data_IF_365051451149
#
_entry.id   IF_365051451149
#
_cell.length_a   1.000
_cell.length_b   1.000
_cell.length_c   1.000
_cell.angle_alpha   90.00
_cell.angle_beta   90.00
_cell.angle_gamma   90.00
#
_symmetry.space_group_name_H-M   'P 1'
#
loop_
_entity.id
_entity.type
_entity.pdbx_description
1 polymer ?
#
# COMPACT_ATOMS: atom_id res chain seq x y z
N UNK A 1 -11.94 -1.07 0.87
CA UNK A 1 -10.78 -1.33 1.68
C UNK A 1 -10.79 0.03 2.59
N UNK A 2 -10.45 -0.59 4.15
CA UNK A 2 -10.10 0.48 4.54
C UNK A 2 -8.64 0.74 5.10
N UNK A 3 -7.83 1.95 5.82
CA UNK A 3 -6.98 2.11 6.10
C UNK A 3 -6.74 2.77 7.26
N UNK A 4 -5.55 3.12 8.21
CA UNK A 4 -5.60 3.52 9.05
C UNK A 4 -4.32 4.75 8.97
N UNK A 5 -4.25 5.40 9.92
CA UNK A 5 -3.54 6.54 10.13
C UNK A 5 -1.90 6.33 10.07
N UNK A 6 -1.30 7.21 9.58
CA UNK A 6 0.51 7.25 9.84
C UNK A 6 0.61 8.12 11.53
N UNK A 7 1.48 6.98 11.87
CA UNK A 7 1.72 8.11 12.93
C UNK A 7 2.80 8.88 12.60
N UNK A 8 2.94 10.28 13.76
CA UNK A 8 3.55 11.44 13.15
C UNK A 8 5.10 11.13 13.26
N UNK A 9 5.41 9.97 14.20
CA UNK A 9 6.65 9.87 14.43
C UNK A 9 7.47 9.40 12.95
N UNK A 10 6.73 8.58 11.59
CA UNK A 10 7.23 8.15 11.12
C UNK A 10 7.32 9.41 10.01
N UNK A 11 6.95 10.49 9.89
CA UNK A 11 6.85 11.46 8.97
C UNK A 11 7.83 12.42 8.75
N UNK A 12 8.71 13.43 8.30
CA UNK A 12 9.76 14.45 7.87
C UNK A 12 8.27 15.80 8.55
N UNK A 13 7.17 15.43 8.51
CA UNK A 13 6.93 16.71 9.00
C UNK A 13 7.20 17.52 10.77
N UNK A 14 7.05 16.16 10.75
CA UNK A 14 7.08 16.22 12.29
C UNK A 14 8.04 17.57 12.98
N UNK A 15 9.34 17.92 12.50
CA UNK A 15 10.47 18.38 12.23
C UNK A 15 9.99 19.89 11.82
N UNK A 16 8.57 20.17 11.54
CA UNK A 16 8.16 21.86 11.57
C UNK A 16 7.17 22.07 12.24
N UNK A 17 6.78 21.50 12.79
CA UNK A 17 5.32 21.11 13.74
C UNK A 17 5.99 21.94 15.27
N UNK A 18 5.06 22.58 15.79
CA UNK A 18 4.84 23.06 17.35
C UNK A 18 5.15 21.25 17.83
N UNK A 19 6.27 21.43 18.94
CA UNK A 19 6.40 20.16 20.29
C UNK A 19 4.96 19.82 20.69
N UNK A 20 4.13 20.61 21.16
CA UNK A 20 3.44 20.84 22.07
C UNK A 20 1.80 20.03 20.88
N UNK A 21 1.78 20.41 19.34
CA UNK A 21 1.10 19.61 18.31
C UNK A 21 1.42 17.93 18.08
N UNK A 22 2.80 18.07 18.24
CA UNK A 22 3.64 16.64 17.90
C UNK A 22 3.21 15.78 18.63
N UNK A 23 3.05 16.22 20.23
CA UNK A 23 2.86 15.39 21.31
C UNK A 23 1.16 14.91 21.38
N UNK A 24 0.61 16.20 20.98
CA UNK A 24 -1.07 16.25 21.01
C UNK A 24 -1.13 14.58 19.30
N UNK A 25 -0.35 14.98 18.74
CA UNK A 25 -0.85 14.36 17.51
C UNK A 25 -0.43 12.63 17.79
N UNK A 26 0.57 12.46 18.15
CA UNK A 26 1.25 10.94 18.87
C UNK A 26 0.67 10.68 19.75
N UNK A 27 -0.52 10.99 20.37
CA UNK A 27 -1.57 10.78 21.27
C UNK A 27 -2.82 10.49 21.03
N UNK A 28 -3.17 11.13 19.71
CA UNK A 28 -4.52 10.92 18.83
C UNK A 28 -4.60 10.03 17.91
N UNK A 29 -3.33 9.78 17.19
CA UNK A 29 -3.58 8.98 16.52
C UNK A 29 -3.91 7.41 16.61
N UNK A 30 -2.61 6.79 17.60
CA UNK A 30 -3.39 5.54 18.09
C UNK A 30 -4.99 5.35 18.46
N UNK A 31 -5.47 6.23 19.24
CA UNK A 31 -6.75 6.27 19.76
C UNK A 31 -7.51 6.64 18.28
N UNK A 32 -7.43 7.71 17.19
CA UNK A 32 -8.03 7.47 16.01
C UNK A 32 -8.21 5.92 15.09
N UNK A 33 -7.09 5.21 15.28
CA UNK A 33 -6.78 3.85 14.87
C UNK A 33 -7.78 2.82 15.81
N UNK A 34 -7.49 3.10 16.57
CA UNK A 34 -8.39 2.08 17.63
C UNK A 34 -10.15 2.18 17.04
N UNK A 35 -10.25 3.47 17.03
CA UNK A 35 -11.80 3.83 16.64
C UNK A 35 -12.33 3.27 15.36
N UNK A 36 -11.52 3.71 14.54
CA UNK A 36 -11.84 2.86 13.29
C UNK A 36 -11.39 1.30 13.20
N UNK A 37 -10.48 0.71 13.92
CA UNK A 37 -11.01 -0.84 13.92
C UNK A 37 -11.82 -0.88 14.31
N UNK A 38 -12.73 -0.68 15.26
CA UNK A 38 -13.43 -0.73 16.45
C UNK A 38 -14.99 -0.52 15.51
N UNK A 39 -15.06 0.75 14.68
CA UNK A 39 -16.05 0.65 14.03
C UNK A 39 -16.24 0.03 12.55
N UNK A 40 -15.18 -0.66 12.23
CA UNK A 40 -15.36 -1.97 10.77
C UNK A 40 -15.51 -3.24 11.67
N UNK A 41 -15.31 -3.52 12.68
CA UNK A 41 -15.62 -4.74 13.14
C UNK A 41 -17.07 -4.60 13.84
N UNK A 42 -17.66 -3.64 14.01
CA UNK A 42 -18.93 -3.57 14.46
C UNK A 42 -19.68 -3.55 13.23
N UNK A 43 -19.04 -3.20 12.23
CA UNK A 43 -19.66 -2.89 10.74
C UNK A 43 -19.72 -4.61 10.18
N UNK A 44 -18.46 -4.74 10.08
CA UNK A 44 -18.84 -6.81 10.11
C UNK A 44 -19.70 -7.56 10.63
N UNK A 45 -19.61 -6.87 12.07
CA UNK A 45 -20.44 -7.68 12.96
C UNK A 45 -21.86 -7.82 12.01
N UNK A 46 -21.99 -6.72 11.94
CA UNK A 46 -24.02 -6.27 11.66
C UNK A 46 -24.33 -6.21 10.30
N UNK A 47 -23.21 -6.33 9.61
CA UNK A 47 -23.85 -6.76 7.87
C UNK A 47 -23.26 -8.25 7.71
N UNK A 48 -22.54 -9.06 8.25
CA UNK A 48 -21.77 -10.21 8.53
C UNK A 48 -22.42 -11.29 7.03
N UNK A 49 -23.95 -11.23 6.78
CA UNK A 49 -24.62 -12.11 5.89
C UNK A 49 -24.67 -11.05 4.83
N UNK A 50 -24.55 -9.70 4.08
CA UNK A 50 -24.64 -9.17 3.64
C UNK A 50 -23.55 -8.69 2.68
N UNK A 51 -22.30 -8.58 3.92
CA UNK A 51 -20.61 -8.05 3.32
C UNK A 51 -20.24 -9.05 2.62
N UNK A 52 -19.97 -8.95 0.80
CA UNK A 52 -19.01 -9.51 0.68
C UNK A 52 -17.76 -9.72 1.12
N UNK A 53 -16.71 -8.79 1.37
CA UNK A 53 -15.48 -8.89 2.51
C UNK A 53 -15.09 -7.40 2.55
N UNK A 54 -14.21 -7.07 4.09
CA UNK A 54 -13.61 -5.99 4.25
C UNK A 54 -12.15 -6.38 4.19
N UNK A 55 -11.43 -5.00 3.78
CA UNK A 55 -10.17 -5.65 4.46
C UNK A 55 -9.15 -4.48 4.53
N UNK A 56 -8.62 -4.54 5.73
CA UNK A 56 -7.68 -3.28 6.39
C UNK A 56 -6.29 -3.46 5.37
N UNK A 57 -5.70 -2.38 5.51
CA UNK A 57 -4.07 -1.77 5.01
C UNK A 57 -3.71 -0.66 5.94
N UNK A 58 -2.48 -0.88 6.49
CA UNK A 58 -1.78 -0.04 7.66
C UNK A 58 -1.24 0.49 6.65
N UNK A 59 -1.53 2.09 6.56
CA UNK A 59 -0.32 3.18 6.00
C UNK A 59 0.37 3.19 7.41
N UNK A 60 0.34 2.72 8.62
CA UNK A 60 1.25 2.90 9.19
C UNK A 60 2.47 2.35 9.37
N UNK A 61 1.83 0.52 9.53
CA UNK A 61 3.24 -0.13 9.07
C UNK A 61 3.73 0.18 8.10
N UNK A 62 2.98 1.04 6.83
CA UNK A 62 4.17 1.18 5.26
C UNK A 62 5.17 2.18 6.02
N UNK A 63 4.19 3.42 6.65
CA UNK A 63 5.41 4.44 6.63
C UNK A 63 6.31 4.21 7.66
N UNK A 64 5.83 3.32 8.80
CA UNK A 64 6.95 2.63 9.52
C UNK A 64 8.37 1.92 8.80
N UNK A 65 8.27 1.60 7.41
CA UNK A 65 8.85 1.08 6.79
C UNK A 65 10.42 1.98 6.19
N UNK A 66 9.84 3.71 6.38
CA UNK A 66 11.02 4.66 6.27
C UNK A 66 12.48 4.09 7.19
N UNK A 67 11.83 3.85 8.43
CA UNK A 67 12.95 3.15 9.33
C UNK A 67 13.61 1.88 9.52
N UNK A 68 13.60 0.90 8.26
CA UNK A 68 13.97 -0.43 8.01
C UNK A 68 14.63 -0.20 6.96
N UNK A 69 16.05 -0.18 7.37
CA UNK A 69 17.20 -0.54 6.50
C UNK A 69 17.05 -1.24 5.34
N UNK A 70 16.79 -2.68 6.03
CA UNK A 70 16.00 -3.85 4.91
C UNK A 70 15.60 -3.60 3.78
N UNK A 71 13.90 -2.65 4.07
CA UNK A 71 13.30 -2.26 3.14
C UNK A 71 13.59 -1.32 2.13
N UNK A 72 14.13 -0.22 2.71
CA UNK A 72 14.59 1.32 2.27
C UNK A 72 15.79 0.98 0.96
N UNK A 73 16.74 -0.22 1.65
CA UNK A 73 17.72 -0.79 0.27
C UNK A 73 17.62 -1.42 -0.49
N UNK A 74 16.33 -2.15 -0.26
CA UNK A 74 15.69 -3.21 -1.23
C UNK A 74 14.76 -2.17 -2.12
N UNK A 75 14.41 -1.10 -2.12
CA UNK A 75 13.90 0.27 -2.30
C UNK A 75 14.76 1.00 -3.31
N UNK A 76 15.85 0.55 -3.08
CA UNK A 76 16.92 1.85 -3.43
C UNK A 76 17.21 3.42 -2.82
N UNK A 77 16.58 3.14 -2.02
CA UNK A 77 16.13 4.46 -0.91
C UNK A 77 17.08 4.80 -0.21
N UNK A 78 18.03 5.75 -0.63
CA UNK A 78 18.94 6.80 0.24
C UNK A 78 18.89 7.55 1.33
N UNK A 79 17.73 8.30 1.18
CA UNK A 79 16.88 9.19 2.14
C UNK A 79 15.51 8.95 2.82
N UNK A 80 15.43 8.29 3.60
CA UNK A 80 14.42 7.72 4.15
C UNK A 80 13.49 8.09 5.46
N UNK A 81 14.01 9.23 5.63
CA UNK A 81 12.95 10.08 6.75
C UNK A 81 13.48 11.67 6.65
N UNK A 82 13.86 12.28 5.24
CA UNK A 82 13.67 13.39 4.58
C UNK A 82 13.16 13.60 3.64
N UNK A 83 12.29 14.91 3.24
CA UNK A 83 11.86 15.08 2.34
C UNK A 83 12.33 15.48 1.22
N UNK A 84 12.05 14.92 -0.21
CA UNK A 84 12.88 15.97 -1.34
C UNK A 84 12.59 17.26 -1.53
N UNK A 85 11.09 17.42 -1.65
CA UNK A 85 10.61 18.83 -1.40
C UNK A 85 10.52 19.41 -0.10
N UNK A 86 10.89 20.50 0.21
CA UNK A 86 10.84 21.48 1.05
C UNK A 86 11.06 22.61 1.35
N UNK A 87 10.75 23.63 2.28
CA UNK A 87 10.37 24.82 2.06
C UNK A 87 11.42 25.59 3.05
N UNK A 88 12.64 26.24 2.19
CA UNK A 88 13.37 27.05 3.24
C UNK A 88 12.54 28.27 3.66
N UNK A 89 12.59 28.13 5.36
CA UNK A 89 11.80 28.69 6.19
C UNK A 89 12.54 30.31 6.12
N UNK A 90 13.26 30.85 5.56
CA UNK A 90 13.67 31.93 5.81
C UNK A 90 13.45 32.36 4.53
N UNK A 91 12.79 32.59 3.72
CA UNK A 91 12.97 32.49 2.21
C UNK A 91 11.36 32.06 1.50
N UNK A 92 10.57 30.88 2.03
CA UNK A 92 9.38 30.46 1.33
C UNK A 92 9.78 30.19 0.56
N UNK A 93 11.09 29.77 -0.02
CA UNK A 93 11.63 28.66 -1.26
C UNK A 93 11.17 27.48 -1.51
N UNK A 94 10.89 26.98 -2.68
CA UNK A 94 10.76 25.21 -2.62
C UNK A 94 12.11 25.01 -3.05
N UNK A 95 12.67 24.48 -2.04
CA UNK A 95 13.83 23.43 -2.95
C UNK A 95 13.51 21.49 -3.14
N UNK A 96 13.63 21.56 -4.09
CA UNK A 96 13.52 20.51 -4.48
C UNK A 96 14.73 19.07 -4.81
N UNK A 97 15.11 18.22 -4.43
CA UNK A 97 16.30 17.32 -4.73
C UNK A 97 16.37 17.08 -5.93
N UNK A 98 17.65 16.54 -6.51
CA UNK A 98 18.03 16.23 -7.57
C UNK A 98 17.26 14.94 -8.26
N UNK A 99 17.07 13.76 -6.98
CA UNK A 99 16.39 12.60 -7.62
C UNK A 99 15.26 12.07 -6.91
N UNK A 100 14.19 12.50 -6.47
CA UNK A 100 12.98 11.59 -6.21
C UNK A 100 13.14 10.54 -5.37
N UNK A 101 13.62 9.98 -6.64
CA UNK A 101 13.26 7.69 -6.54
C UNK A 101 14.19 7.04 -5.37
N UNK A 102 15.04 8.76 -5.07
CA UNK A 102 16.37 7.93 -4.10
C UNK A 102 15.66 7.98 -2.70
N UNK A 103 13.95 9.06 -2.89
CA UNK A 103 13.74 9.25 -1.38
C UNK A 103 12.40 8.78 -0.81
N UNK A 104 12.81 8.93 0.28
CA UNK A 104 10.80 7.87 0.77
C UNK A 104 9.87 8.40 0.79
N UNK A 105 10.28 9.92 1.04
CA UNK A 105 9.48 11.06 0.74
C UNK A 105 9.20 11.80 -0.03
N UNK A 106 8.00 12.39 -0.79
CA UNK A 106 8.18 13.50 -1.74
C UNK A 106 7.93 14.75 -0.95
N UNK A 107 7.41 14.96 0.15
CA UNK A 107 7.14 16.17 0.76
C UNK A 107 6.74 16.23 2.35
N UNK A 108 6.84 16.52 3.03
CA UNK A 108 6.22 16.39 4.75
C UNK A 108 5.86 15.39 4.77
N UNK A 109 4.29 14.93 4.00
CA UNK A 109 4.07 13.90 5.03
C UNK A 109 3.23 12.57 3.32
N UNK A 110 3.57 13.13 2.30
CA UNK A 110 3.54 12.08 0.71
C UNK A 110 5.09 11.45 0.69
N UNK A 111 4.52 10.01 0.39
CA UNK A 111 5.31 9.29 -0.03
C UNK A 111 6.00 9.71 -1.66
N UNK A 112 7.14 9.07 -2.00
CA UNK A 112 7.40 9.45 -3.57
C UNK A 112 6.98 8.16 -4.48
N UNK A 113 6.67 8.30 -5.86
CA UNK A 113 6.24 7.46 -6.86
C UNK A 113 6.67 5.79 -6.31
N UNK A 114 7.97 5.21 -6.28
CA UNK A 114 8.41 4.14 -5.80
C UNK A 114 7.99 3.35 -5.15
N UNK A 115 7.96 4.26 -3.38
CA UNK A 115 6.62 3.97 -2.39
C UNK A 115 5.56 3.94 -2.53
N UNK A 116 4.70 4.76 -3.19
CA UNK A 116 3.44 4.77 -3.73
C UNK A 116 3.33 3.40 -4.51
N UNK A 117 3.82 2.91 -5.48
CA UNK A 117 4.14 1.78 -5.88
C UNK A 117 4.39 0.44 -5.11
N UNK A 118 5.15 0.66 -4.07
CA UNK A 118 4.86 -0.68 -2.90
C UNK A 118 3.44 -0.54 -2.10
N UNK A 119 3.15 0.61 -1.85
CA UNK A 119 1.97 0.94 -1.81
C UNK A 119 0.55 -0.14 -2.19
N UNK A 120 0.68 0.43 -3.51
CA UNK A 120 -0.08 -0.34 -4.60
C UNK A 120 0.02 -1.67 -4.38
N UNK A 121 1.36 -2.29 -4.59
CA UNK A 121 1.65 -3.73 -4.52
C UNK A 121 1.11 -4.78 -3.45
N UNK A 122 1.05 -4.02 -1.90
CA UNK A 122 0.77 -4.24 -0.64
C UNK A 122 -0.49 -4.30 -0.80
N UNK A 123 -1.21 -3.24 -1.17
CA UNK A 123 -2.93 -3.48 -1.63
C UNK A 123 -3.39 -4.62 -2.37
N UNK A 124 -2.91 -4.89 -3.68
CA UNK A 124 -2.52 -6.08 -4.27
C UNK A 124 -2.90 -7.55 -3.92
N UNK A 125 -1.47 -7.77 -2.95
CA UNK A 125 -1.41 -8.56 -1.90
C UNK A 125 -2.37 -9.33 -0.85
N UNK A 126 -2.87 -7.90 -0.39
CA UNK A 126 -3.76 -7.97 0.22
C UNK A 126 -5.28 -7.98 -0.13
N UNK A 127 -5.27 -7.69 -0.97
CA UNK A 127 -6.63 -8.34 -2.19
C UNK A 127 -6.49 -9.65 -2.74
N UNK A 128 -5.16 -10.43 -2.52
CA UNK A 128 -5.51 -11.80 -3.17
C UNK A 128 -5.44 -12.54 -1.97
N UNK A 129 -4.63 -12.32 -1.11
CA UNK A 129 -4.13 -12.96 0.33
C UNK A 129 -4.94 -12.74 1.54
N UNK A 130 -5.58 -13.43 2.41
CA UNK A 130 -6.07 -13.29 3.89
C UNK A 130 -5.12 -13.16 5.05
N UNK A 131 -3.62 -13.47 4.15
CA UNK A 131 -2.87 -13.82 5.46
C UNK A 131 -1.29 -13.17 5.34
N UNK A 132 -1.59 -12.07 4.73
CA UNK A 132 -0.56 -11.18 4.24
C UNK A 132 0.13 -10.45 5.55
N UNK A 133 1.57 -10.81 6.13
CA UNK A 133 1.95 -10.02 7.40
C UNK A 133 3.10 -8.54 6.88
N UNK A 134 3.47 -7.46 7.82
CA UNK A 134 4.04 -6.35 7.40
C UNK A 134 5.33 -6.72 7.63
N UNK A 135 6.09 -8.03 7.71
CA UNK A 135 7.09 -8.21 8.05
C UNK A 135 8.22 -8.09 6.98
N UNK A 136 9.58 -8.00 6.91
CA UNK A 136 10.74 -6.95 6.31
C UNK A 136 10.70 -8.96 5.08
N UNK A 137 10.65 -9.76 5.49
CA UNK A 137 10.94 -11.08 4.40
C UNK A 137 9.34 -10.80 3.79
N UNK A 138 8.24 -10.52 3.88
CA UNK A 138 6.75 -10.54 3.49
C UNK A 138 7.09 -9.18 2.47
N UNK A 139 7.23 -7.81 2.73
CA UNK A 139 7.61 -6.62 1.77
C UNK A 139 8.89 -6.59 0.82
N UNK A 140 9.99 -7.70 0.92
CA UNK A 140 10.64 -8.12 0.18
C UNK A 140 10.69 -8.44 -0.62
N UNK A 141 9.58 -9.58 -0.59
CA UNK A 141 8.51 -10.59 -1.27
C UNK A 141 8.00 -10.04 -2.46
N UNK A 142 6.92 -8.70 -1.73
CA UNK A 142 5.80 -7.90 -2.78
C UNK A 142 6.84 -7.16 -3.56
N UNK A 143 8.15 -6.35 -3.03
CA UNK A 143 8.73 -6.17 -3.94
C UNK A 143 9.62 -6.47 -5.00
N UNK A 144 9.61 -7.61 -4.58
CA UNK A 144 10.56 -8.96 -6.09
C UNK A 144 9.31 -8.55 -7.10
N UNK A 145 8.12 -9.65 -6.34
CA UNK A 145 7.20 -9.66 -7.24
C UNK A 145 6.50 -9.03 -7.81
N UNK A 146 6.37 -7.57 -8.05
CA UNK A 146 5.85 -6.48 -8.62
C UNK A 146 7.04 -5.63 -9.12
N UNK A 147 8.12 -6.09 -9.00
CA UNK A 147 9.10 -5.04 -9.83
C UNK A 147 9.01 -3.69 -9.44
N UNK A 148 8.57 -3.38 -7.90
CA UNK A 148 8.49 -1.93 -7.58
C UNK A 148 9.59 -1.26 -7.62
N UNK A 149 10.89 -1.63 -7.80
CA UNK A 149 12.32 -1.07 -8.01
C UNK A 149 12.06 0.04 -9.65
N UNK A 150 11.48 -0.54 -10.23
CA UNK A 150 11.38 0.28 -11.94
C UNK A 150 10.58 1.02 -11.71
N UNK A 151 9.63 1.05 -10.90
CA UNK A 151 8.36 2.37 -10.54
C UNK A 151 9.43 3.91 -10.07
N UNK A 152 9.84 4.83 -10.95
CA UNK A 152 10.50 6.61 -10.83
C UNK A 152 9.41 6.94 -10.89
N UNK A 153 10.08 8.37 -11.06
CA UNK A 153 9.43 9.69 -11.77
C UNK A 153 8.87 9.89 -13.09
N UNK A 154 10.01 9.21 -14.13
CA UNK A 154 9.98 9.51 -15.70
C UNK A 154 9.28 8.33 -15.95
N UNK A 155 9.47 7.27 -15.02
CA UNK A 155 9.26 5.23 -15.29
C UNK A 155 8.05 4.88 -14.42
N UNK A 156 6.97 4.98 -14.79
CA UNK A 156 5.80 4.06 -13.85
C UNK A 156 4.41 3.92 -14.98
N UNK A 157 3.69 3.34 -14.42
CA UNK A 157 2.58 3.10 -14.99
C UNK A 157 1.28 4.02 -15.97
N UNK A 158 2.18 5.21 -14.90
CA UNK A 158 1.21 6.63 -15.63
C UNK A 158 2.02 7.27 -16.93
N UNK A 159 3.01 7.10 -16.84
CA UNK A 159 3.62 7.94 -17.51
C UNK A 159 4.67 6.72 -18.94
N UNK A 160 4.65 7.35 -19.76
CA UNK A 160 5.48 6.98 -20.84
C UNK A 160 6.92 7.71 -20.72
N UNK A 161 8.00 7.00 -21.20
CA UNK A 161 9.03 7.56 -21.46
C UNK A 161 9.54 8.63 -21.87
N UNK A 162 8.46 9.50 -23.22
CA UNK A 162 8.51 10.65 -23.47
C UNK A 162 7.37 11.41 -22.84
N UNK A 163 7.05 11.25 -21.28
CA UNK A 163 5.76 11.98 -20.96
C UNK A 163 6.32 13.29 -20.30
N UNK A 164 7.73 13.51 -19.92
CA UNK A 164 7.91 14.80 -19.66
C UNK A 164 8.35 15.59 -20.70
N UNK A 165 8.30 15.28 -22.01
CA UNK A 165 8.85 16.02 -23.07
C UNK A 165 7.15 16.66 -23.82
N UNK A 166 6.44 15.24 -24.06
CA UNK A 166 5.31 15.74 -24.74
C UNK A 166 4.33 15.96 -24.13
N UNK A 167 3.88 16.08 -22.48
CA UNK A 167 2.91 16.18 -21.91
C UNK A 167 1.84 15.19 -21.59
N UNK A 168 2.17 13.68 -22.46
CA UNK A 168 1.16 13.02 -22.89
C UNK A 168 1.31 11.79 -21.59
N UNK A 169 0.45 10.86 -21.03
CA UNK A 169 0.71 10.01 -19.51
C UNK A 169 0.13 8.94 -20.42
N UNK A 170 0.41 7.57 -20.15
CA UNK A 170 -0.19 6.23 -20.67
C UNK A 170 -1.47 6.20 -20.15
N UNK A 171 -1.92 7.13 -19.33
CA UNK A 171 -3.09 7.24 -18.48
C UNK A 171 -3.97 8.58 -18.58
N UNK A 172 -4.39 8.87 -19.81
CA UNK A 172 -5.07 10.49 -20.39
C UNK A 172 -6.33 10.39 -19.23
N UNK A 173 -7.20 9.52 -18.71
CA UNK A 173 -8.07 9.74 -17.47
C UNK A 173 -8.52 8.50 -17.01
N UNK A 174 -8.34 8.17 -15.64
CA UNK A 174 -9.11 7.22 -14.60
C UNK A 174 -10.64 7.47 -14.70
N UNK A 175 -11.53 7.23 -15.51
CA UNK A 175 -13.09 7.48 -14.89
C UNK A 175 -13.36 6.64 -14.24
N UNK A 176 -14.98 6.99 -14.05
CA UNK A 176 -15.65 5.75 -13.22
C UNK A 176 -15.71 4.63 -13.77
N UNK A 177 -15.82 4.77 -15.07
CA UNK A 177 -16.44 4.06 -16.42
C UNK A 177 -15.38 3.03 -16.56
N UNK A 178 -14.13 3.54 -16.74
CA UNK A 178 -12.43 3.37 -16.85
C UNK A 178 -12.71 1.62 -15.48
N UNK A 179 -12.52 2.68 -14.56
CA UNK A 179 -12.41 1.90 -13.03
C UNK A 179 -13.24 0.95 -12.78
N UNK A 180 -14.54 0.83 -13.18
CA UNK A 180 -15.73 -0.44 -13.41
C UNK A 180 -15.43 -1.45 -14.47
N UNK A 181 -14.72 -0.81 -15.25
CA UNK A 181 -14.30 -1.76 -17.06
C UNK A 181 -13.32 -2.29 -16.23
N UNK A 182 -12.20 -1.60 -15.60
CA UNK A 182 -10.89 -2.63 -15.18
C UNK A 182 -11.45 -3.15 -14.08
N UNK A 183 -12.03 -3.66 -13.28
CA UNK A 183 -12.75 -3.94 -12.17
C UNK A 183 -13.43 -5.33 -12.48
N UNK A 184 -14.30 -5.38 -13.79
CA UNK A 184 -14.92 -6.58 -14.62
C UNK A 184 -14.02 -7.07 -15.30
N UNK A 185 -12.63 -6.63 -15.63
CA UNK A 185 -12.13 -7.14 -16.92
C UNK A 185 -10.55 -8.25 -15.71
N UNK A 186 -10.59 -7.31 -14.20
CA UNK A 186 -9.72 -7.93 -12.70
C UNK A 186 -10.45 -8.74 -12.52
N UNK A 187 -12.00 -9.28 -12.69
CA UNK A 187 -13.04 -10.11 -11.64
C UNK A 187 -12.96 -11.05 -13.09
N UNK A 188 -13.34 -11.09 -13.84
CA UNK A 188 -13.04 -11.47 -15.13
C UNK A 188 -12.01 -12.54 -15.58
N UNK A 189 -10.57 -12.02 -15.15
CA UNK A 189 -9.20 -12.61 -15.14
C UNK A 189 -8.81 -13.37 -13.90
N UNK A 190 -9.86 -13.34 -12.90
CA UNK A 190 -9.51 -14.33 -11.62
C UNK A 190 -10.24 -15.13 -11.75
N UNK A 191 -11.82 -15.02 -12.12
CA UNK A 191 -12.58 -16.48 -12.24
C UNK A 191 -11.75 -17.30 -13.25
N UNK A 192 -11.08 -16.35 -14.42
CA UNK A 192 -10.30 -17.39 -16.04
C UNK A 192 -9.29 -17.90 -15.09
N UNK A 193 -8.41 -17.38 -13.95
CA UNK A 193 -7.62 -18.31 -13.19
C UNK A 193 -8.17 -19.23 -12.36
N UNK A 194 -9.02 -19.04 -11.75
CA UNK A 194 -9.65 -20.21 -11.29
C UNK A 194 -10.35 -20.70 -11.90
N UNK A 195 -10.58 -21.00 -13.33
CA UNK A 195 -10.67 -22.31 -13.83
C UNK A 195 -9.91 -23.18 -14.95
N UNK A 196 -8.58 -22.41 -14.91
CA UNK A 196 -6.99 -23.44 -14.93
C UNK A 196 -7.19 -24.39 -13.77
N UNK A 197 -7.13 -24.05 -12.49
CA UNK A 197 -6.61 -25.29 -11.66
C UNK A 197 -8.09 -25.98 -11.05
N UNK A 198 -9.63 -26.28 -11.83
CA UNK A 198 -10.37 -27.00 -11.76
C UNK A 198 -9.89 -28.46 -12.60
N UNK A 199 -9.60 -28.14 -13.96
CA UNK A 199 -9.12 -29.49 -14.93
C UNK A 199 -7.73 -30.03 -14.77
N UNK A 200 -7.19 -30.04 -13.35
CA UNK A 200 -6.18 -30.86 -13.13
C UNK A 200 -6.37 -31.42 -12.00
N UNK A 201 -7.05 -31.37 -10.72
CA UNK A 201 -7.21 -32.31 -9.43
C UNK A 201 -8.29 -33.38 -10.07
N UNK A 202 -8.62 -34.13 -10.60
CA UNK A 202 -9.85 -35.50 -10.43
C UNK A 202 -8.67 -36.34 -11.07
N UNK A 203 -8.04 -36.86 -10.14
CA UNK A 203 -7.12 -38.35 -9.82
C UNK A 203 -7.33 -38.08 -8.52
N UNK A 204 -7.93 -39.26 -7.90
CA UNK A 204 -7.75 -40.20 -6.55
C UNK A 204 -7.55 -39.77 -5.34
N UNK A 205 -8.47 -39.27 -4.00
CA UNK A 205 -8.76 -40.09 -2.93
C UNK A 205 -10.02 -40.86 -2.58
N UNK A 206 -10.29 -42.04 -2.95
CA UNK A 206 -11.80 -42.58 -2.24
C UNK A 206 -11.17 -42.99 -0.45
N UNK A 207 -12.11 -43.04 -0.02
CA UNK A 207 -12.45 -43.57 1.16
C UNK A 207 -11.64 -43.61 2.47
N UNK A 208 -12.01 -42.66 3.37
CA UNK A 208 -11.75 -43.89 4.89
C UNK A 208 -13.35 -42.51 5.73
N UNK A 209 -13.87 -43.81 6.16
CA UNK A 209 -15.25 -43.55 6.97
C UNK A 209 -14.58 -42.92 8.30
N UNK A 210 -16.44 -42.36 8.57
CA UNK A 210 -16.82 -42.09 9.83
C UNK A 210 -16.12 -43.41 11.27
N UNK A 211 -16.80 -42.04 11.98
CA UNK A 211 -16.64 -42.90 13.87
C UNK A 211 -15.30 -42.17 14.72
N UNK A 212 -15.73 -41.17 15.55
CA UNK A 212 -16.34 -41.50 16.62
C UNK A 212 -16.27 -39.77 17.39
N UNK A 213 -17.88 -39.45 17.68
CA UNK A 213 -18.22 -38.84 18.88
C UNK A 213 -19.25 -39.89 19.50
N UNK A 214 -19.20 -39.68 20.56
CA UNK A 214 -19.74 -40.34 21.86
C UNK A 214 -19.04 -41.65 22.50
N UNK A 215 -18.45 -41.29 23.38
CA UNK A 215 -18.71 -41.33 24.93
C UNK A 215 -18.00 -40.72 26.08
#
# INVERSE_FOLDING_TARGET
MVTDIPRIENLPSKSGLDPGLVSFIKIMTPIANKMIFNSIVRYVKNNRYSLAWIKTVSIDALYAMSTQSQITSALNIKYPTVSCNTFVANTQALTTCVNSDQYFFNDGTSPTTRVHALVGAVFSQIINSTSFSYSAPSILSVINKYNVTSAGTFQNFLFLSNSSMTGIVNVSSYTLDNATESATVLSNLKNSAGSILINKVFVLVFTFVCIILSI
#
